data_IF_210557870367
#
_entry.id   IF_210557870367
#
_cell.length_a   1.000
_cell.length_b   1.000
_cell.length_c   1.000
_cell.angle_alpha   90.00
_cell.angle_beta   90.00
_cell.angle_gamma   90.00
#
_symmetry.space_group_name_H-M   'P 1'
#
loop_
_entity.id
_entity.type
_entity.pdbx_description
1 polymer ?
#
# COMPACT_ATOMS: atom_id res chain seq x y z
N UNK A 1 -34.15 -17.04 46.75
CA UNK A 1 -33.58 -17.21 47.84
C UNK A 1 -33.92 -16.69 49.11
N UNK A 2 -34.88 -15.34 48.72
CA UNK A 2 -35.49 -14.20 49.39
C UNK A 2 -37.00 -14.78 50.12
N UNK A 3 -37.56 -15.66 49.50
CA UNK A 3 -38.74 -15.72 49.65
C UNK A 3 -39.32 -16.78 50.76
N UNK A 4 -37.97 -17.62 50.98
CA UNK A 4 -38.10 -18.56 51.82
C UNK A 4 -37.79 -17.97 53.52
N UNK A 5 -37.06 -16.93 53.98
CA UNK A 5 -37.11 -16.44 54.59
C UNK A 5 -37.98 -15.49 55.77
N UNK A 6 -38.74 -14.97 54.49
CA UNK A 6 -39.99 -14.71 54.63
C UNK A 6 -41.43 -15.29 55.71
N UNK A 7 -41.35 -16.82 55.25
CA UNK A 7 -42.36 -17.43 55.69
C UNK A 7 -41.82 -18.42 57.32
N UNK A 8 -40.06 -18.32 57.45
CA UNK A 8 -40.13 -18.99 58.97
C UNK A 8 -40.11 -17.96 60.08
N UNK A 9 -40.40 -16.39 59.67
CA UNK A 9 -40.33 -16.07 60.85
C UNK A 9 -41.80 -15.40 61.11
N UNK A 10 -42.49 -15.77 59.93
CA UNK A 10 -44.62 -15.65 60.22
C UNK A 10 -44.84 -16.78 61.40
N UNK A 11 -43.96 -17.95 61.03
CA UNK A 11 -44.44 -19.47 61.78
C UNK A 11 -43.94 -19.27 63.67
N UNK A 12 -42.79 -18.44 63.75
CA UNK A 12 -42.63 -18.42 64.88
C UNK A 12 -42.65 -17.15 65.88
N UNK A 13 -43.31 -16.81 65.49
CA UNK A 13 -44.43 -15.36 66.08
C UNK A 13 -46.00 -15.63 66.66
N UNK A 14 -46.25 -16.96 65.94
CA UNK A 14 -47.86 -17.32 66.22
C UNK A 14 -47.82 -18.58 67.15
N UNK A 15 -46.58 -19.05 67.66
CA UNK A 15 -46.36 -20.16 68.90
C UNK A 15 -46.08 -19.82 70.39
N UNK A 16 -46.06 -18.57 70.41
CA UNK A 16 -45.10 -18.00 72.00
C UNK A 16 -46.31 -17.24 72.48
N UNK A 17 -47.12 -16.97 72.39
CA UNK A 17 -48.32 -16.11 72.92
C UNK A 17 -49.11 -16.84 73.67
N UNK A 18 -49.70 -18.27 73.85
CA UNK A 18 -50.87 -19.09 74.62
C UNK A 18 -50.25 -20.19 75.55
N UNK A 19 -49.63 -19.89 75.88
CA UNK A 19 -49.03 -20.57 77.24
C UNK A 19 -48.70 -19.98 78.90
N UNK A 20 -49.38 -18.62 78.99
CA UNK A 20 -48.72 -17.88 80.45
C UNK A 20 -49.93 -17.32 80.53
N UNK A 21 -51.51 -17.44 80.90
CA UNK A 21 -51.70 -17.30 82.03
C UNK A 21 -53.06 -17.86 82.31
N UNK A 22 -53.69 -18.05 83.35
CA UNK A 22 -54.88 -19.02 84.22
C UNK A 22 -54.66 -20.28 84.74
N UNK A 23 -54.09 -20.47 85.76
CA UNK A 23 -55.07 -20.90 86.94
C UNK A 23 -54.20 -20.78 88.23
N UNK A 24 -54.43 -19.45 88.84
CA UNK A 24 -54.79 -19.11 90.54
C UNK A 24 -56.04 -19.12 90.53
N UNK A 25 -57.03 -20.21 90.93
CA UNK A 25 -57.99 -19.89 91.93
C UNK A 25 -58.04 -21.14 93.00
N UNK A 26 -58.43 -21.18 94.23
CA UNK A 26 -58.49 -21.96 95.36
C UNK A 26 -59.65 -22.52 95.37
N UNK A 27 -60.01 -23.52 94.73
CA UNK A 27 -61.53 -24.27 95.42
C UNK A 27 -61.89 -24.58 96.68
N UNK A 28 -62.30 -24.13 96.97
CA UNK A 28 -62.84 -24.35 98.48
C UNK A 28 -64.15 -25.13 98.37
N UNK A 29 -64.05 -26.28 98.58
CA UNK A 29 -65.84 -27.03 98.91
C UNK A 29 -65.39 -28.52 99.79
N UNK A 30 -65.33 -28.23 100.89
CA UNK A 30 -66.89 -28.41 101.99
C UNK A 30 -67.31 -29.21 101.31
N UNK A 31 -67.18 -30.30 101.53
CA UNK A 31 -68.18 -31.37 101.70
C UNK A 31 -68.30 -31.71 103.36
N UNK A 32 -68.97 -30.85 103.92
CA UNK A 32 -69.77 -31.47 105.50
C UNK A 32 -70.55 -32.48 105.18
N UNK A 33 -70.24 -33.54 105.43
CA UNK A 33 -71.87 -34.75 105.38
C UNK A 33 -71.72 -34.22 107.26
N UNK A 34 -72.77 -33.47 107.77
CA UNK A 34 -73.71 -33.90 108.40
C UNK A 34 -74.60 -34.88 108.39
N UNK A 35 -74.17 -35.58 109.25
CA UNK A 35 -75.52 -36.80 109.54
C UNK A 35 -75.47 -37.01 111.04
N UNK A 36 -76.38 -35.91 111.49
CA UNK A 36 -77.34 -36.33 112.86
C UNK A 36 -77.33 -37.15 113.43
N UNK A 37 -77.11 -37.41 114.72
CA UNK A 37 -77.07 -37.95 115.64
C UNK A 37 -79.33 -38.22 116.15
N UNK A 38 -79.66 -39.69 115.59
CA UNK A 38 -80.72 -40.37 116.20
C UNK A 38 -80.50 -40.83 117.29
N UNK A 39 -80.41 -41.28 118.42
CA UNK A 39 -80.13 -42.24 118.94
C UNK A 39 -81.63 -43.23 119.35
N UNK A 40 -81.76 -44.11 118.97
CA UNK A 40 -82.79 -45.45 119.70
C UNK A 40 -81.32 -46.63 120.47
N UNK A 41 -81.49 -46.92 121.27
CA UNK A 41 -80.80 -48.07 121.51
C UNK A 41 -81.51 -49.25 121.81
N UNK A 42 -80.32 -50.56 121.87
CA UNK A 42 -80.70 -51.76 122.27
C UNK A 42 -80.50 -52.72 121.60
N UNK A 43 -79.71 -52.94 120.71
CA UNK A 43 -79.61 -54.16 120.85
C UNK A 43 -78.29 -54.79 119.82
N UNK A 44 -76.97 -55.08 120.34
CA UNK A 44 -75.84 -55.08 119.27
C UNK A 44 -76.18 -56.87 118.44
N UNK A 45 -76.85 -56.79 117.48
CA UNK A 45 -76.36 -57.82 116.57
C UNK A 45 -75.11 -57.90 116.59
N UNK A 46 -74.74 -58.92 116.95
CA UNK A 46 -73.01 -59.84 116.28
C UNK A 46 -72.76 -59.43 115.25
N UNK A 47 -72.38 -58.81 114.24
CA UNK A 47 -71.37 -58.66 112.67
C UNK A 47 -70.60 -59.98 113.23
N UNK A 48 -71.26 -60.84 112.02
CA UNK A 48 -70.92 -62.14 112.04
C UNK A 48 -69.02 -62.28 111.65
N UNK A 49 -68.45 -62.44 111.93
CA UNK A 49 -67.25 -62.71 112.15
C UNK A 49 -67.06 -62.96 110.33
N UNK A 50 -67.73 -63.48 109.43
CA UNK A 50 -66.93 -63.80 108.20
C UNK A 50 -66.93 -62.42 107.47
N UNK A 51 -67.33 -61.33 108.02
CA UNK A 51 -68.11 -60.29 107.02
C UNK A 51 -66.71 -58.98 107.14
N UNK A 52 -65.96 -58.89 108.70
CA UNK A 52 -65.31 -58.37 109.16
C UNK A 52 -63.78 -59.10 108.29
N UNK A 53 -63.61 -60.58 108.21
CA UNK A 53 -62.80 -61.29 107.86
C UNK A 53 -62.81 -60.95 106.33
N UNK A 54 -63.41 -61.15 105.68
CA UNK A 54 -63.45 -60.64 104.25
C UNK A 54 -63.28 -59.49 103.99
N UNK A 55 -63.11 -58.07 104.70
CA UNK A 55 -63.16 -57.31 104.63
C UNK A 55 -61.80 -57.03 104.87
N UNK A 56 -61.25 -57.42 105.81
CA UNK A 56 -59.74 -57.06 105.88
C UNK A 56 -58.58 -58.23 104.82
N UNK A 57 -59.67 -59.09 104.43
CA UNK A 57 -58.89 -59.32 102.87
C UNK A 57 -58.65 -58.98 101.74
N UNK A 58 -60.08 -58.27 101.74
CA UNK A 58 -59.87 -57.18 100.38
C UNK A 58 -58.92 -56.17 100.66
N UNK A 59 -58.71 -55.49 102.07
CA UNK A 59 -57.61 -54.79 102.66
C UNK A 59 -56.71 -54.92 102.41
N UNK A 60 -56.15 -56.00 102.43
CA UNK A 60 -55.00 -57.10 102.86
C UNK A 60 -54.45 -57.08 101.15
N UNK A 61 -55.61 -57.64 100.12
CA UNK A 61 -55.39 -57.67 98.92
C UNK A 61 -54.97 -55.80 98.06
N UNK A 62 -55.69 -55.03 98.68
CA UNK A 62 -55.92 -54.03 98.30
C UNK A 62 -54.51 -52.97 98.55
N UNK A 63 -53.45 -53.14 99.53
CA UNK A 63 -52.26 -53.04 100.42
C UNK A 63 -51.31 -53.82 99.52
N UNK A 64 -51.58 -54.94 99.04
CA UNK A 64 -50.22 -55.85 97.81
C UNK A 64 -50.41 -55.52 96.93
N UNK A 65 -51.63 -55.03 96.14
CA UNK A 65 -51.26 -54.55 94.73
C UNK A 65 -51.36 -52.70 94.82
N UNK A 66 -51.11 -52.21 96.16
CA UNK A 66 -49.98 -50.96 96.39
C UNK A 66 -49.12 -51.04 96.39
N UNK A 67 -48.59 -51.99 96.73
CA UNK A 67 -47.03 -52.41 97.29
C UNK A 67 -46.75 -53.03 95.66
N UNK A 68 -46.91 -53.69 95.12
CA UNK A 68 -46.60 -54.05 93.75
C UNK A 68 -46.75 -53.18 92.73
N UNK A 69 -47.48 -51.86 93.24
CA UNK A 69 -47.27 -50.31 92.26
C UNK A 69 -45.81 -49.67 92.80
N UNK A 70 -45.06 -49.91 93.70
CA UNK A 70 -44.31 -48.95 94.31
C UNK A 70 -44.62 -47.50 95.41
N UNK A 71 -46.25 -48.31 95.84
CA UNK A 71 -46.70 -47.12 97.06
C UNK A 71 -45.84 -47.04 98.17
N UNK A 72 -45.18 -47.27 98.21
CA UNK A 72 -43.68 -47.42 99.35
C UNK A 72 -43.29 -45.88 99.02
N UNK A 73 -42.63 -45.69 98.29
CA UNK A 73 -41.88 -45.35 97.51
C UNK A 73 -42.12 -43.66 96.86
N UNK A 74 -43.63 -44.33 96.15
CA UNK A 74 -44.31 -43.12 94.94
C UNK A 74 -45.45 -42.17 95.83
N UNK A 75 -46.35 -43.05 96.49
CA UNK A 75 -47.00 -43.08 97.31
C UNK A 75 -46.79 -42.60 98.98
N UNK A 76 -45.82 -42.18 99.39
CA UNK A 76 -45.61 -43.37 100.73
C UNK A 76 -46.82 -42.82 101.82
N UNK A 77 -47.46 -41.38 101.88
CA UNK A 77 -48.46 -40.84 103.08
C UNK A 77 -49.81 -41.77 102.88
N UNK A 78 -49.74 -42.22 101.66
CA UNK A 78 -51.08 -42.64 101.24
C UNK A 78 -51.10 -44.15 102.13
N UNK A 79 -49.98 -45.18 101.44
CA UNK A 79 -49.06 -46.33 101.51
C UNK A 79 -49.51 -46.43 103.28
N UNK A 80 -48.54 -45.57 104.10
CA UNK A 80 -48.27 -45.47 105.36
C UNK A 80 -50.35 -45.55 106.41
N UNK A 81 -50.97 -44.63 105.46
CA UNK A 81 -52.26 -44.46 106.30
C UNK A 81 -53.21 -45.60 105.72
N UNK A 82 -52.87 -46.51 105.05
CA UNK A 82 -53.93 -47.79 104.30
C UNK A 82 -52.91 -48.72 105.30
N UNK A 83 -51.46 -48.50 105.39
CA UNK A 83 -51.43 -49.87 106.46
C UNK A 83 -51.30 -49.98 108.04
N UNK A 84 -51.60 -48.37 108.37
CA UNK A 84 -52.36 -47.86 109.69
C UNK A 84 -53.61 -48.21 109.99
N UNK A 85 -54.26 -48.21 108.89
CA UNK A 85 -55.79 -48.34 109.16
C UNK A 85 -56.33 -50.01 109.27
N UNK A 86 -54.98 -50.69 108.31
CA UNK A 86 -55.17 -52.27 107.95
C UNK A 86 -54.74 -52.81 109.62
N UNK A 87 -53.50 -51.98 110.44
CA UNK A 87 -52.90 -53.11 111.82
C UNK A 87 -54.15 -52.75 112.64
N UNK A 88 -54.91 -50.99 112.58
CA UNK A 88 -55.99 -50.65 113.26
C UNK A 88 -57.39 -51.71 113.34
N UNK A 89 -57.49 -51.91 112.18
CA UNK A 89 -58.40 -52.71 111.82
C UNK A 89 -58.61 -54.28 112.15
N UNK A 90 -57.29 -55.07 112.03
CA UNK A 90 -56.83 -55.84 112.95
C UNK A 90 -57.15 -56.02 114.40
N UNK A 91 -56.50 -54.68 115.39
CA UNK A 91 -56.73 -55.09 116.47
C UNK A 91 -57.80 -54.91 116.96
N UNK A 92 -58.99 -53.99 116.64
CA UNK A 92 -60.25 -53.73 116.75
C UNK A 92 -61.08 -54.91 116.67
N UNK A 93 -60.64 -55.93 115.87
CA UNK A 93 -61.25 -57.40 115.81
C UNK A 93 -60.61 -57.97 116.79
N UNK A 94 -59.53 -58.06 117.18
CA UNK A 94 -59.45 -58.81 118.25
C UNK A 94 -59.97 -58.27 119.78
N UNK A 95 -60.07 -57.43 119.73
CA UNK A 95 -60.53 -56.53 121.12
C UNK A 95 -62.97 -56.95 120.86
N UNK A 96 -62.91 -57.45 119.31
CA UNK A 96 -64.26 -57.98 118.99
C UNK A 96 -65.32 -56.57 118.89
N UNK A 97 -64.67 -55.56 118.83
CA UNK A 97 -65.12 -54.28 118.06
C UNK A 97 -65.05 -54.12 116.48
N UNK A 98 -66.31 -55.40 116.18
CA UNK A 98 -67.04 -55.46 115.04
C UNK A 98 -67.18 -54.47 113.45
N UNK A 99 -67.64 -53.48 114.30
CA UNK A 99 -68.20 -52.07 113.36
C UNK A 99 -66.92 -51.03 112.88
N UNK A 100 -66.22 -51.25 114.41
CA UNK A 100 -64.43 -50.27 114.05
C UNK A 100 -64.00 -51.32 113.02
N UNK A 101 -63.73 -52.13 113.21
CA UNK A 101 -62.89 -53.03 112.43
C UNK A 101 -63.02 -53.09 111.03
N UNK A 102 -64.58 -52.86 110.73
CA UNK A 102 -64.86 -53.11 109.46
C UNK A 102 -64.77 -51.58 109.24
N UNK A 103 -64.96 -50.89 109.43
CA UNK A 103 -65.02 -49.31 108.75
C UNK A 103 -63.21 -48.86 108.50
N UNK A 104 -62.23 -49.39 109.68
CA UNK A 104 -61.15 -49.00 109.37
C UNK A 104 -60.52 -49.84 108.39
N UNK A 105 -60.98 -51.20 108.29
CA UNK A 105 -60.65 -51.72 106.85
C UNK A 105 -61.62 -51.57 105.92
N UNK A 106 -62.15 -50.70 105.32
CA UNK A 106 -62.83 -50.36 104.33
C UNK A 106 -61.63 -48.77 103.71
N UNK A 107 -61.06 -48.27 105.07
CA UNK A 107 -60.40 -46.74 105.04
C UNK A 107 -59.04 -47.34 104.36
N UNK A 108 -58.70 -48.92 104.98
CA UNK A 108 -57.48 -49.40 104.83
C UNK A 108 -57.39 -49.90 103.09
N UNK A 109 -58.79 -49.97 102.63
CA UNK A 109 -58.98 -50.50 101.51
C UNK A 109 -58.98 -49.22 100.28
N UNK A 110 -59.76 -48.31 100.89
CA UNK A 110 -59.32 -47.25 100.05
C UNK A 110 -58.68 -46.68 99.71
N UNK A 111 -57.28 -46.14 101.15
CA UNK A 111 -56.37 -45.43 100.77
C UNK A 111 -54.84 -46.27 100.35
N UNK A 112 -55.29 -47.82 100.52
CA UNK A 112 -54.33 -48.66 99.50
C UNK A 112 -54.49 -48.16 97.64
N UNK A 113 -55.53 -48.39 97.60
CA UNK A 113 -56.11 -47.93 95.94
C UNK A 113 -55.85 -46.44 95.91
N UNK A 114 -56.45 -45.48 96.59
CA UNK A 114 -55.58 -44.30 96.36
C UNK A 114 -54.03 -43.98 96.13
N UNK A 115 -53.31 -44.63 97.27
CA UNK A 115 -51.63 -44.99 96.86
C UNK A 115 -51.42 -45.54 95.73
N UNK A 116 -51.87 -46.56 95.11
CA UNK A 116 -51.73 -47.23 93.80
C UNK A 116 -51.94 -46.57 93.13
N UNK A 117 -53.02 -45.79 92.93
CA UNK A 117 -53.25 -45.00 91.45
C UNK A 117 -52.23 -43.54 91.33
N UNK A 118 -51.98 -43.29 92.71
CA UNK A 118 -50.67 -42.07 92.25
C UNK A 118 -49.63 -42.78 92.10
N UNK A 119 -49.26 -43.67 92.38
CA UNK A 119 -48.02 -44.27 92.12
C UNK A 119 -47.94 -44.60 90.70
N UNK A 120 -48.88 -45.31 90.37
CA UNK A 120 -49.15 -45.45 88.95
C UNK A 120 -48.80 -44.05 87.92
N UNK A 121 -49.96 -43.13 88.31
CA UNK A 121 -50.06 -41.71 87.85
C UNK A 121 -48.47 -41.06 87.93
N UNK A 122 -47.45 -41.15 88.82
CA UNK A 122 -45.84 -40.96 89.10
C UNK A 122 -44.96 -41.82 88.38
N UNK A 123 -45.22 -42.86 88.36
CA UNK A 123 -44.58 -43.85 87.70
C UNK A 123 -44.51 -43.57 86.09
N UNK A 124 -46.25 -43.76 85.40
CA UNK A 124 -46.77 -43.31 84.37
C UNK A 124 -45.81 -41.70 83.68
N UNK A 125 -45.78 -40.89 84.62
CA UNK A 125 -45.37 -39.85 84.30
C UNK A 125 -43.50 -39.18 83.95
N UNK A 126 -43.15 -40.69 85.18
CA UNK A 126 -41.82 -40.04 85.00
C UNK A 126 -40.97 -41.22 83.94
N UNK A 127 -41.73 -42.19 83.53
CA UNK A 127 -41.49 -42.76 82.11
C UNK A 127 -42.25 -41.87 80.72
N UNK A 128 -43.07 -40.75 80.76
CA UNK A 128 -43.25 -39.98 79.71
C UNK A 128 -42.52 -38.59 79.88
N UNK A 129 -41.78 -38.30 80.73
CA UNK A 129 -40.73 -37.70 80.90
C UNK A 129 -39.22 -38.08 80.67
N UNK A 130 -39.09 -39.10 80.73
CA UNK A 130 -37.81 -39.67 80.17
C UNK A 130 -38.02 -39.66 78.73
N UNK A 131 -39.07 -39.73 78.22
CA UNK A 131 -39.11 -39.96 76.63
C UNK A 131 -39.23 -38.74 76.27
N UNK A 132 -39.38 -37.56 76.82
CA UNK A 132 -39.96 -36.30 76.25
C UNK A 132 -37.99 -35.64 76.73
N UNK A 133 -37.05 -36.03 77.67
CA UNK A 133 -35.80 -35.46 77.41
C UNK A 133 -34.95 -36.29 76.26
N UNK A 134 -35.47 -37.75 75.83
CA UNK A 134 -34.73 -38.19 75.06
C UNK A 134 -35.16 -37.60 73.93
N UNK A 135 -36.61 -37.21 73.28
CA UNK A 135 -36.96 -36.88 71.91
C UNK A 135 -36.21 -35.19 71.74
N UNK A 136 -36.06 -34.76 72.89
CA UNK A 136 -35.19 -32.95 72.88
C UNK A 136 -33.95 -33.49 73.05
N UNK A 137 -33.18 -34.21 73.39
CA UNK A 137 -31.85 -34.51 73.23
C UNK A 137 -31.86 -34.66 71.87
N UNK A 138 -32.77 -35.77 70.89
CA UNK A 138 -32.65 -36.12 69.54
C UNK A 138 -32.86 -35.23 68.72
N UNK A 139 -33.95 -34.36 69.25
CA UNK A 139 -34.31 -33.05 68.55
C UNK A 139 -32.99 -32.01 68.25
N UNK A 140 -32.00 -31.54 69.38
CA UNK A 140 -30.84 -30.88 69.34
C UNK A 140 -30.25 -31.79 68.49
N UNK A 141 -30.11 -32.55 68.96
CA UNK A 141 -28.61 -33.76 67.54
C UNK A 141 -29.21 -33.28 66.21
N UNK A 142 -30.17 -33.54 66.25
CA UNK A 142 -30.81 -33.33 64.56
C UNK A 142 -30.28 -31.74 63.96
N UNK A 143 -31.14 -30.94 64.68
CA UNK A 143 -30.55 -29.58 64.36
C UNK A 143 -29.20 -29.02 64.49
N UNK A 144 -28.11 -29.68 65.33
CA UNK A 144 -27.08 -29.48 65.26
C UNK A 144 -26.11 -29.83 63.88
N UNK A 145 -26.85 -31.32 63.40
CA UNK A 145 -26.45 -31.93 62.63
C UNK A 145 -27.00 -31.25 61.20
N UNK A 146 -28.25 -30.36 60.95
CA UNK A 146 -28.67 -29.77 59.99
C UNK A 146 -28.04 -28.49 59.68
N UNK A 147 -27.70 -28.04 60.79
CA UNK A 147 -26.59 -26.42 60.75
C UNK A 147 -25.43 -26.58 60.53
N UNK A 148 -24.89 -27.87 60.54
CA UNK A 148 -23.63 -28.37 60.36
C UNK A 148 -23.52 -28.80 58.91
N UNK A 149 -24.39 -29.19 58.27
CA UNK A 149 -24.45 -30.04 56.62
C UNK A 149 -24.84 -28.92 56.02
N UNK A 150 -26.43 -27.47 56.50
CA UNK A 150 -26.09 -26.11 55.43
C UNK A 150 -24.91 -25.19 55.79
N UNK A 151 -24.37 -25.12 56.59
CA UNK A 151 -22.88 -24.84 56.25
C UNK A 151 -21.85 -25.11 55.11
N UNK A 152 -21.98 -26.36 55.66
CA UNK A 152 -21.14 -27.20 54.07
C UNK A 152 -21.93 -27.46 52.88
N UNK A 153 -23.07 -26.96 52.98
CA UNK A 153 -23.85 -26.71 51.66
C UNK A 153 -22.99 -25.41 51.19
N UNK A 154 -23.30 -24.35 51.51
CA UNK A 154 -23.17 -22.85 51.69
C UNK A 154 -21.91 -22.54 51.00
N UNK A 155 -20.42 -23.64 51.56
CA UNK A 155 -19.35 -23.94 51.29
C UNK A 155 -19.13 -24.32 49.56
N UNK A 156 -20.11 -25.27 49.26
CA UNK A 156 -19.50 -25.82 48.18
C UNK A 156 -20.39 -25.17 47.32
N UNK A 157 -21.67 -24.53 47.81
CA UNK A 157 -22.16 -23.80 46.87
C UNK A 157 -21.47 -22.39 46.38
N UNK A 158 -20.42 -21.74 47.21
CA UNK A 158 -19.76 -20.52 47.08
C UNK A 158 -18.59 -21.08 46.09
N UNK A 159 -17.89 -22.26 46.18
CA UNK A 159 -16.69 -22.89 45.56
C UNK A 159 -16.44 -23.52 43.43
N UNK A 160 -18.36 -23.87 44.02
CA UNK A 160 -18.73 -23.54 42.27
C UNK A 160 -18.86 -22.50 41.89
N UNK A 161 -19.47 -21.09 42.33
CA UNK A 161 -19.45 -20.04 41.84
C UNK A 161 -18.19 -19.51 41.22
N UNK A 162 -16.78 -19.84 42.54
CA UNK A 162 -15.74 -19.20 42.26
C UNK A 162 -15.17 -20.24 40.71
N UNK A 163 -15.42 -21.05 41.05
CA UNK A 163 -14.86 -22.46 39.97
C UNK A 163 -15.87 -21.81 38.70
N UNK A 164 -17.29 -21.75 38.68
CA UNK A 164 -18.10 -21.07 37.43
C UNK A 164 -17.08 -19.49 36.71
N UNK A 165 -16.66 -18.91 38.04
CA UNK A 165 -16.05 -17.65 37.41
C UNK A 165 -14.61 -18.21 36.98
N UNK A 166 -13.79 -18.67 37.41
CA UNK A 166 -12.29 -19.26 37.01
C UNK A 166 -12.53 -20.00 35.47
N UNK A 167 -13.38 -21.01 35.26
CA UNK A 167 -13.93 -20.93 33.81
C UNK A 167 -14.35 -20.16 32.90
N UNK A 168 -15.10 -19.10 33.17
CA UNK A 168 -15.67 -18.66 32.15
C UNK A 168 -14.37 -17.35 31.74
N UNK A 169 -13.18 -17.59 32.97
CA UNK A 169 -12.24 -16.38 32.53
C UNK A 169 -11.10 -16.94 31.85
N UNK A 170 -11.06 -18.82 31.83
CA UNK A 170 -10.14 -19.35 31.11
C UNK A 170 -11.02 -19.60 29.52
N UNK A 171 -11.82 -19.81 29.41
CA UNK A 171 -12.82 -19.34 27.99
C UNK A 171 -12.42 -18.32 27.38
N UNK A 172 -12.61 -16.96 27.96
CA UNK A 172 -12.15 -15.68 27.28
C UNK A 172 -10.57 -15.92 27.15
N UNK A 173 -9.67 -16.33 27.95
CA UNK A 173 -8.71 -16.17 27.85
C UNK A 173 -8.08 -17.38 26.38
N UNK A 174 -8.59 -18.51 26.09
CA UNK A 174 -8.61 -19.52 24.78
C UNK A 174 -9.20 -18.77 23.78
N UNK A 175 -10.15 -17.94 23.98
CA UNK A 175 -10.59 -17.07 22.75
C UNK A 175 -9.52 -16.24 22.42
N UNK A 176 -9.13 -15.76 22.67
CA UNK A 176 -7.88 -13.99 22.85
C UNK A 176 -6.62 -15.25 22.21
N UNK A 177 -6.41 -15.91 22.67
CA UNK A 177 -5.04 -16.94 22.22
C UNK A 177 -5.23 -17.54 20.88
N UNK A 178 -6.33 -18.06 20.79
CA UNK A 178 -7.18 -18.50 19.34
C UNK A 178 -7.06 -17.41 18.19
N UNK A 179 -7.70 -16.36 18.77
CA UNK A 179 -7.30 -14.84 17.98
C UNK A 179 -6.00 -14.55 17.45
N UNK A 180 -5.25 -14.64 18.38
CA UNK A 180 -3.77 -14.09 18.22
C UNK A 180 -2.97 -15.22 17.35
N UNK A 181 -3.29 -16.39 17.32
CA UNK A 181 -2.87 -17.61 16.49
C UNK A 181 -3.18 -17.34 15.08
N UNK A 182 -5.06 -17.36 14.92
CA UNK A 182 -4.93 -16.91 13.84
C UNK A 182 -4.18 -15.88 12.88
N UNK A 183 -4.32 -14.43 13.68
CA UNK A 183 -3.53 -13.52 13.26
C UNK A 183 -1.83 -13.55 12.91
N UNK A 184 -1.40 -14.28 13.97
CA UNK A 184 -0.15 -15.77 13.69
C UNK A 184 0.22 -15.94 12.27
N UNK A 185 -1.20 -16.76 11.97
CA UNK A 185 -1.07 -17.41 10.82
C UNK A 185 -0.89 -16.55 9.42
N UNK A 186 -1.93 -15.72 9.46
CA UNK A 186 -2.13 -14.58 8.61
C UNK A 186 -0.82 -14.20 8.41
N UNK A 187 -0.40 -13.19 9.31
CA UNK A 187 1.00 -12.57 9.65
C UNK A 187 2.16 -13.61 8.71
N UNK A 188 2.10 -14.72 8.83
CA UNK A 188 3.66 -15.96 8.19
C UNK A 188 2.74 -16.47 6.78
N UNK A 189 1.18 -16.45 6.57
CA UNK A 189 1.53 -16.21 5.35
C UNK A 189 1.65 -15.22 4.53
N UNK A 190 1.19 -13.91 5.16
CA UNK A 190 1.79 -12.51 4.32
C UNK A 190 3.30 -12.56 3.70
N UNK A 191 3.64 -12.81 5.13
CA UNK A 191 5.32 -12.78 4.85
C UNK A 191 6.16 -14.18 3.49
N UNK A 192 4.85 -15.14 4.14
CA UNK A 192 5.24 -15.81 2.91
C UNK A 192 5.36 -15.60 1.25
N UNK A 193 4.19 -14.92 1.24
CA UNK A 193 3.99 -14.40 -0.05
C UNK A 193 5.02 -12.85 -0.22
N UNK A 194 5.78 -12.13 0.43
CA UNK A 194 6.47 -11.26 0.31
C UNK A 194 7.69 -12.02 0.11
N UNK A 195 8.01 -13.25 0.60
CA UNK A 195 9.26 -13.98 0.36
C UNK A 195 9.34 -14.63 -1.20
N UNK A 196 8.43 -14.90 -1.37
CA UNK A 196 8.35 -15.35 -2.66
C UNK A 196 8.59 -14.34 -4.09
N UNK A 197 7.84 -13.35 -3.53
CA UNK A 197 7.85 -12.18 -4.63
C UNK A 197 9.31 -11.48 -4.89
N UNK A 198 9.94 -11.47 -3.06
CA UNK A 198 11.35 -11.01 -3.46
C UNK A 198 12.26 -12.28 -4.17
N UNK A 199 12.05 -13.25 -4.09
CA UNK A 199 12.80 -14.33 -4.73
C UNK A 199 12.62 -14.73 -6.35
N UNK A 200 11.08 -13.76 -6.64
CA UNK A 200 11.06 -13.72 -8.28
C UNK A 200 11.80 -12.54 -8.69
N UNK A 201 11.31 -11.61 -7.86
CA UNK A 201 12.69 -10.04 -8.12
C UNK A 201 13.95 -10.31 -8.36
N UNK A 202 14.66 -11.15 -7.64
CA UNK A 202 15.91 -11.24 -7.50
C UNK A 202 16.53 -12.44 -8.73
N UNK A 203 15.61 -13.55 -8.90
CA UNK A 203 15.29 -14.22 -10.11
C UNK A 203 15.57 -13.62 -11.62
N UNK A 204 14.96 -12.67 -11.57
CA UNK A 204 13.94 -11.23 -12.58
C UNK A 204 15.72 -10.70 -12.67
N UNK A 205 16.08 -9.88 -11.49
CA UNK A 205 17.30 -9.19 -11.48
C UNK A 205 18.55 -10.06 -12.03
N UNK A 206 18.71 -10.88 -11.82
CA UNK A 206 19.99 -12.39 -12.10
C UNK A 206 19.49 -12.75 -13.25
N UNK A 207 18.55 -12.71 -13.85
CA UNK A 207 18.46 -12.87 -15.84
C UNK A 207 19.06 -11.40 -16.57
N UNK A 208 18.44 -10.20 -15.91
CA UNK A 208 19.12 -9.00 -16.15
C UNK A 208 20.39 -8.74 -16.41
N UNK A 209 20.74 -9.11 -15.46
CA UNK A 209 22.54 -8.98 -14.44
C UNK A 209 22.98 -10.09 -16.30
N UNK A 210 22.36 -11.14 -15.98
CA UNK A 210 22.97 -12.01 -17.09
C UNK A 210 23.21 -11.60 -18.75
N UNK A 211 22.09 -10.94 -19.10
CA UNK A 211 22.03 -10.27 -20.38
C UNK A 211 22.77 -9.19 -20.40
N UNK A 212 22.90 -8.19 -19.53
CA UNK A 212 23.77 -7.19 -19.49
C UNK A 212 25.19 -7.58 -19.91
N UNK A 213 25.58 -8.79 -18.94
CA UNK A 213 27.09 -9.08 -19.25
C UNK A 213 26.99 -9.91 -20.21
N UNK A 214 26.42 -10.60 -21.42
CA UNK A 214 26.74 -10.19 -22.44
C UNK A 214 26.52 -9.20 -23.53
N UNK A 215 25.45 -8.29 -23.25
CA UNK A 215 25.74 -7.21 -24.03
C UNK A 215 26.91 -6.10 -24.08
N UNK A 216 27.47 -6.33 -22.66
CA UNK A 216 29.11 -6.29 -22.86
C UNK A 216 29.85 -7.00 -23.30
N UNK A 217 30.41 -7.72 -23.43
CA UNK A 217 30.98 -8.83 -24.30
C UNK A 217 30.68 -8.12 -25.82
N UNK A 218 29.19 -8.37 -25.77
CA UNK A 218 29.39 -8.30 -27.52
C UNK A 218 29.90 -6.68 -28.13
N UNK A 219 29.84 -5.98 -27.14
CA UNK A 219 30.21 -4.60 -26.92
C UNK A 219 31.73 -4.30 -27.44
N UNK A 220 32.61 -5.05 -26.42
CA UNK A 220 33.81 -5.62 -26.26
C UNK A 220 34.61 -5.83 -27.52
N UNK A 221 33.83 -6.70 -28.36
CA UNK A 221 33.97 -7.08 -29.70
C UNK A 221 33.96 -6.42 -30.95
N UNK A 222 33.03 -6.02 -30.47
CA UNK A 222 32.62 -4.72 -31.71
C UNK A 222 33.78 -3.42 -31.36
N UNK A 223 33.99 -3.12 -30.33
CA UNK A 223 35.30 -1.72 -30.29
C UNK A 223 36.34 -2.75 -30.74
N UNK A 224 37.01 -3.83 -30.39
CA UNK A 224 37.90 -4.95 -30.80
C UNK A 224 38.18 -5.15 -32.34
N UNK A 225 36.95 -5.05 -33.09
CA UNK A 225 37.11 -5.00 -34.46
C UNK A 225 37.15 -3.73 -34.80
N UNK A 226 36.62 -2.59 -34.63
CA UNK A 226 36.85 -1.05 -34.81
C UNK A 226 38.34 -0.72 -34.41
N UNK A 227 38.88 -1.19 -33.22
CA UNK A 227 40.53 -0.79 -33.38
C UNK A 227 41.35 -1.60 -34.59
N UNK A 228 40.90 -2.90 -34.56
CA UNK A 228 41.84 -3.32 -35.75
C UNK A 228 41.54 -3.01 -37.00
N UNK A 229 39.99 -2.27 -37.88
CA UNK A 229 39.54 -1.37 -39.10
C UNK A 229 40.42 0.21 -38.75
N UNK A 230 40.71 0.35 -37.74
CA UNK A 230 41.64 1.69 -37.48
C UNK A 230 43.14 1.56 -37.73
N UNK A 231 43.36 0.49 -37.17
CA UNK A 231 45.06 0.22 -37.80
C UNK A 231 45.16 -0.39 -38.76
N UNK A 232 44.39 -0.75 -39.83
CA UNK A 232 44.29 -1.01 -40.95
C UNK A 232 44.38 0.40 -41.45
N UNK A 233 43.64 0.72 -41.23
CA UNK A 233 43.32 2.26 -42.09
C UNK A 233 44.24 3.48 -41.86
N UNK A 234 45.21 3.31 -40.66
CA UNK A 234 46.57 3.66 -40.48
C UNK A 234 47.55 3.54 -40.92
N UNK A 235 47.42 2.16 -41.27
CA UNK A 235 48.82 1.29 -41.93
C UNK A 235 48.89 1.78 -43.69
N UNK A 236 47.08 1.63 -44.36
CA UNK A 236 46.72 2.05 -45.47
C UNK A 236 47.62 3.68 -46.07
N UNK A 237 47.08 4.81 -44.71
CA UNK A 237 47.07 6.03 -44.72
C UNK A 237 49.36 6.11 -44.93
N UNK A 238 49.88 4.99 -43.80
CA UNK A 238 51.55 5.29 -44.13
C UNK A 238 51.88 5.00 -45.35
N UNK A 239 51.56 3.53 -45.84
CA UNK A 239 51.92 3.05 -46.97
C UNK A 239 51.50 4.03 -48.33
N UNK A 240 50.42 4.76 -48.38
CA UNK A 240 50.35 5.77 -49.53
C UNK A 240 50.86 7.04 -49.23
N UNK A 241 51.31 7.19 -47.92
CA UNK A 241 52.26 8.57 -47.49
C UNK A 241 53.51 8.21 -47.56
N UNK A 242 54.29 6.94 -47.88
CA UNK A 242 55.25 5.83 -48.50
C UNK A 242 55.31 6.41 -49.42
N UNK A 243 54.27 5.86 -50.49
CA UNK A 243 54.36 5.53 -52.10
C UNK A 243 54.57 7.16 -52.79
N UNK A 244 54.10 8.02 -52.10
CA UNK A 244 53.88 9.89 -52.16
C UNK A 244 55.04 9.94 -51.82
N UNK A 245 56.03 9.92 -51.21
CA UNK A 245 57.78 10.34 -51.03
C UNK A 245 58.64 9.38 -52.10
N UNK A 246 58.17 8.19 -52.68
CA UNK A 246 58.63 7.78 -53.24
C UNK A 246 58.98 8.31 -54.69
N UNK A 247 57.20 8.74 -55.09
CA UNK A 247 57.07 9.49 -56.52
C UNK A 247 57.54 10.66 -56.62
N UNK A 248 58.33 11.33 -55.48
CA UNK A 248 58.01 12.74 -55.29
C UNK A 248 59.82 12.34 -55.50
N UNK A 249 60.70 11.45 -54.86
CA UNK A 249 61.83 11.20 -55.31
C UNK A 249 62.26 10.78 -56.92
N UNK A 250 61.44 9.93 -56.97
CA UNK A 250 61.60 9.23 -58.60
C UNK A 250 61.55 10.76 -59.30
N UNK A 251 60.04 11.67 -59.44
CA UNK A 251 60.38 12.81 -60.29
C UNK A 251 61.46 14.30 -59.36
N UNK A 252 62.16 14.30 -58.67
CA UNK A 252 63.15 14.75 -58.73
C UNK A 252 64.12 14.26 -59.13
N UNK A 253 64.52 12.66 -58.94
CA UNK A 253 65.63 12.16 -60.05
C UNK A 253 65.10 12.58 -61.25
N UNK A 254 63.67 12.04 -61.86
CA UNK A 254 63.76 12.57 -63.50
C UNK A 254 63.87 14.25 -63.80
N UNK A 255 63.82 14.93 -62.64
CA UNK A 255 63.94 16.35 -62.80
C UNK A 255 65.37 16.75 -62.86
N UNK A 256 66.72 15.88 -62.05
CA UNK A 256 67.64 16.13 -62.08
C UNK A 256 68.61 15.20 -63.86
N UNK A 257 67.62 14.08 -64.02
CA UNK A 257 68.38 13.78 -65.42
C UNK A 257 68.08 14.39 -66.47
N UNK A 258 66.63 15.40 -66.80
CA UNK A 258 66.26 16.20 -67.75
C UNK A 258 66.98 17.23 -67.28
N UNK A 259 67.25 17.93 -66.36
CA UNK A 259 68.43 19.17 -66.26
C UNK A 259 69.99 18.72 -66.73
N UNK A 260 70.24 17.29 -66.54
CA UNK A 260 71.69 17.15 -67.13
C UNK A 260 71.53 16.74 -68.59
N UNK A 261 70.56 16.43 -69.05
CA UNK A 261 70.19 15.94 -70.64
C UNK A 261 70.04 17.63 -70.82
N UNK A 262 69.49 18.40 -70.74
CA UNK A 262 68.97 19.64 -71.10
C UNK A 262 70.71 20.56 -71.26
N UNK A 263 71.55 20.13 -70.16
CA UNK A 263 72.73 20.79 -70.16
C UNK A 263 73.47 20.35 -71.85
N UNK A 264 73.77 19.13 -71.71
CA UNK A 264 73.92 17.97 -72.68
C UNK A 264 73.52 18.51 -74.10
N UNK A 265 72.32 18.61 -74.32
CA UNK A 265 71.56 19.68 -75.43
C UNK A 265 71.91 21.11 -75.85
N UNK A 266 72.03 21.88 -74.82
CA UNK A 266 72.72 23.18 -74.66
C UNK A 266 73.88 23.28 -75.26
N UNK A 267 75.08 22.31 -74.46
CA UNK A 267 75.86 22.45 -75.10
C UNK A 267 76.56 22.16 -76.98
N UNK A 268 75.61 20.48 -77.16
CA UNK A 268 75.29 20.46 -78.49
C UNK A 268 74.63 21.33 -79.18
N UNK A 269 73.93 22.45 -78.92
CA UNK A 269 73.32 23.69 -79.49
C UNK A 269 74.21 24.58 -79.55
N UNK A 270 74.95 25.37 -78.56
CA UNK A 270 75.75 25.87 -78.92
C UNK A 270 76.80 25.66 -79.86
N UNK A 271 77.33 24.43 -79.62
CA UNK A 271 78.28 24.24 -81.34
C UNK A 271 77.79 23.89 -81.96
N UNK A 272 76.55 24.21 -82.32
CA UNK A 272 75.77 23.55 -84.36
C UNK A 272 75.25 25.04 -84.59
N UNK A 273 74.75 26.00 -83.13
CA UNK A 273 74.39 27.64 -83.81
C UNK A 273 75.85 28.66 -84.09
N UNK A 274 76.36 28.33 -84.57
CA UNK A 274 78.00 28.65 -85.31
C UNK A 274 78.09 28.79 -87.06
N UNK A 275 76.82 28.08 -87.59
CA UNK A 275 76.52 27.74 -88.95
C UNK A 275 75.45 27.83 -89.76
N UNK A 276 74.38 28.15 -89.09
CA UNK A 276 73.02 28.22 -90.02
C UNK A 276 71.96 29.00 -89.28
N UNK A 277 71.75 30.33 -88.90
CA UNK A 277 70.80 31.01 -88.16
C UNK A 277 70.59 32.60 -88.56
N UNK A 278 70.51 33.04 -90.03
CA UNK A 278 70.39 34.04 -90.62
C UNK A 278 69.10 33.77 -91.59
N UNK A 279 69.14 32.53 -92.37
CA UNK A 279 68.12 32.43 -92.72
C UNK A 279 67.21 32.13 -92.83
N UNK A 280 66.95 31.30 -91.80
CA UNK A 280 65.52 30.21 -91.40
C UNK A 280 64.62 31.18 -90.13
N UNK A 281 65.00 32.15 -89.19
CA UNK A 281 64.66 32.84 -88.64
C UNK A 281 63.25 34.06 -88.60
N UNK A 282 63.20 34.66 -90.29
CA UNK A 282 62.24 35.72 -90.95
C UNK A 282 61.05 34.94 -91.19
N UNK A 283 61.04 33.87 -91.53
CA UNK A 283 60.37 32.95 -92.36
C UNK A 283 59.08 32.34 -90.94
N UNK A 284 59.69 31.59 -89.54
CA UNK A 284 59.22 31.11 -89.18
C UNK A 284 57.98 32.48 -87.64
N UNK A 285 58.88 33.45 -87.60
CA UNK A 285 58.33 34.96 -87.31
C UNK A 285 56.72 34.80 -87.92
N UNK A 286 57.15 35.25 -89.52
CA UNK A 286 55.94 35.30 -90.27
C UNK A 286 54.69 34.12 -90.03
N UNK A 287 55.14 32.86 -90.03
CA UNK A 287 54.28 31.46 -89.93
C UNK A 287 53.35 31.61 -88.23
N UNK A 288 54.44 31.79 -87.19
CA UNK A 288 53.67 32.43 -85.73
C UNK A 288 52.83 33.29 -85.46
N UNK A 289 53.06 34.65 -86.22
CA UNK A 289 51.66 35.52 -86.59
C UNK A 289 50.73 34.84 -87.34
N UNK A 290 51.03 34.37 -88.35
CA UNK A 290 49.16 33.97 -89.20
C UNK A 290 48.81 32.78 -87.94
N UNK A 291 49.51 32.04 -87.35
CA UNK A 291 49.02 30.88 -86.39
C UNK A 291 48.10 32.00 -85.04
N UNK A 292 48.75 32.40 -84.59
CA UNK A 292 48.33 33.47 -83.77
C UNK A 292 47.13 33.98 -84.13
N UNK A 293 47.04 34.58 -85.07
CA UNK A 293 46.09 35.15 -85.88
C UNK A 293 44.56 33.97 -85.94
N UNK A 294 44.97 32.85 -86.41
CA UNK A 294 43.96 31.77 -86.44
C UNK A 294 43.39 31.29 -85.24
N UNK A 295 43.96 31.61 -84.49
CA UNK A 295 43.40 30.87 -83.02
C UNK A 295 42.72 31.89 -82.69
N UNK A 296 43.25 33.15 -82.30
CA UNK A 296 42.61 34.41 -82.03
C UNK A 296 40.79 34.52 -82.84
N UNK A 297 40.81 33.72 -84.07
CA UNK A 297 39.75 33.58 -84.90
C UNK A 297 38.84 33.18 -84.61
N UNK A 298 39.06 31.99 -83.86
CA UNK A 298 38.65 30.22 -83.31
C UNK A 298 38.14 30.48 -81.89
N UNK A 299 38.21 31.71 -81.23
CA UNK A 299 37.10 31.75 -80.37
C UNK A 299 36.30 32.90 -81.01
N UNK A 300 35.49 32.92 -81.62
CA UNK A 300 34.20 33.78 -81.29
C UNK A 300 33.67 33.68 -79.90
N UNK A 301 33.89 34.93 -79.94
CA UNK A 301 32.99 36.33 -79.27
C UNK A 301 31.51 35.65 -78.31
N UNK A 302 31.73 35.66 -77.11
CA UNK A 302 30.47 35.49 -76.32
C UNK A 302 30.84 36.29 -74.90
N UNK A 303 31.63 37.24 -75.08
CA UNK A 303 31.07 38.94 -74.16
C UNK A 303 31.25 39.79 -75.15
N UNK A 304 30.52 40.62 -75.00
CA UNK A 304 30.84 42.17 -75.59
C UNK A 304 32.14 42.59 -74.74
N UNK A 305 33.39 43.24 -76.01
CA UNK A 305 34.31 43.56 -75.42
C UNK A 305 33.62 45.04 -74.48
N UNK A 306 34.53 44.81 -73.84
CA UNK A 306 34.64 46.17 -72.76
C UNK A 306 35.76 47.39 -73.25
N UNK A 307 35.03 48.16 -73.87
CA UNK A 307 36.05 49.25 -74.89
C UNK A 307 36.22 50.48 -73.44
N UNK A 308 35.62 50.63 -72.40
CA UNK A 308 35.23 51.85 -71.60
C UNK A 308 34.62 53.00 -72.65
N UNK A 309 33.93 52.71 -73.33
CA UNK A 309 33.28 53.39 -74.36
C UNK A 309 31.53 53.65 -74.27
N UNK A 310 30.77 55.06 -74.28
CA UNK A 310 29.82 54.88 -74.46
C UNK A 310 29.28 56.22 -75.18
N UNK A 311 28.44 56.42 -76.06
CA UNK A 311 27.67 57.09 -77.21
C UNK A 311 26.48 57.21 -76.26
N UNK A 312 25.86 57.08 -75.07
CA UNK A 312 24.57 57.63 -74.57
C UNK A 312 25.08 58.81 -73.75
N UNK A 313 23.92 59.51 -74.54
CA UNK A 313 23.86 60.91 -73.41
C UNK A 313 23.86 60.41 -71.97
N UNK A 314 24.05 61.72 -71.06
CA UNK A 314 23.65 61.63 -69.27
C UNK A 314 21.97 61.13 -69.18
N UNK A 315 21.33 61.75 -69.73
CA UNK A 315 20.21 61.75 -69.92
C UNK A 315 19.19 60.20 -70.31
N UNK A 316 20.33 59.67 -71.14
CA UNK A 316 20.17 58.48 -71.72
C UNK A 316 20.43 57.70 -70.51
N UNK A 317 21.31 57.84 -70.08
CA UNK A 317 21.83 56.86 -69.14
C UNK A 317 21.31 56.81 -67.62
N UNK A 318 20.82 57.78 -67.34
CA UNK A 318 19.86 58.08 -66.09
C UNK A 318 18.46 56.99 -66.31
N UNK A 319 17.93 57.25 -67.52
CA UNK A 319 16.60 56.44 -67.81
C UNK A 319 16.85 55.14 -67.99
N UNK A 320 18.48 54.38 -68.42
CA UNK A 320 18.20 53.20 -68.35
C UNK A 320 19.29 52.86 -67.09
N UNK A 321 19.20 53.29 -66.05
CA UNK A 321 19.77 53.11 -64.71
C UNK A 321 18.33 52.84 -64.00
N UNK A 322 17.47 53.84 -64.52
CA UNK A 322 16.07 53.64 -63.77
C UNK A 322 15.18 52.26 -64.50
N UNK A 323 15.09 51.90 -65.65
CA UNK A 323 14.97 50.89 -66.17
C UNK A 323 15.77 49.81 -65.58
N UNK A 324 16.99 49.85 -65.59
CA UNK A 324 17.44 48.73 -64.64
C UNK A 324 16.59 48.23 -63.14
N UNK A 325 16.49 49.68 -62.43
CA UNK A 325 16.55 49.50 -61.07
C UNK A 325 15.06 48.74 -61.17
N UNK A 326 13.83 49.15 -61.64
CA UNK A 326 12.23 48.49 -62.14
C UNK A 326 12.32 47.68 -62.20
N UNK A 327 13.26 47.31 -63.48
CA UNK A 327 13.60 45.36 -62.85
C UNK A 327 14.24 44.41 -62.19
N UNK A 328 15.11 45.67 -61.51
CA UNK A 328 15.49 44.51 -60.31
C UNK A 328 14.23 44.56 -59.08
N UNK A 329 13.69 45.34 -58.97
CA UNK A 329 12.53 45.63 -58.07
C UNK A 329 11.35 44.90 -58.41
N UNK A 330 11.23 44.41 -59.74
CA UNK A 330 10.08 43.31 -60.18
C UNK A 330 10.48 42.25 -59.54
N UNK A 331 12.13 41.46 -59.66
CA UNK A 331 12.67 40.60 -59.30
C UNK A 331 12.31 40.39 -57.53
N UNK A 332 12.47 41.20 -57.22
CA UNK A 332 12.97 41.72 -55.57
C UNK A 332 11.15 41.79 -55.02
N UNK A 333 10.46 41.89 -55.80
CA UNK A 333 8.93 41.95 -55.37
C UNK A 333 8.47 40.59 -55.66
N UNK A 334 8.64 39.78 -56.33
CA UNK A 334 8.90 38.65 -56.82
C UNK A 334 7.71 38.74 -57.84
N UNK A 335 7.47 39.37 -58.82
CA UNK A 335 6.50 39.84 -59.97
C UNK A 335 7.25 39.85 -60.92
N UNK A 336 7.20 38.30 -61.21
CA UNK A 336 8.47 37.55 -62.53
C UNK A 336 7.74 38.20 -63.77
N UNK A 337 6.63 38.63 -63.87
CA UNK A 337 5.39 39.00 -65.47
C UNK A 337 5.91 40.13 -65.18
N UNK A 338 5.89 41.18 -64.48
CA UNK A 338 6.96 42.09 -64.87
C UNK A 338 8.09 42.51 -64.79
N UNK A 339 9.13 41.63 -64.57
CA UNK A 339 10.33 41.33 -64.65
C UNK A 339 10.62 40.86 -65.94
N UNK A 340 9.47 39.99 -66.87
CA UNK A 340 9.87 39.71 -68.37
C UNK A 340 9.24 40.63 -69.30
N UNK A 341 8.78 41.52 -68.95
CA UNK A 341 8.99 42.63 -69.71
C UNK A 341 9.47 43.65 -70.37
N UNK A 342 11.29 43.75 -69.39
CA UNK A 342 12.06 44.29 -69.65
C UNK A 342 12.88 43.55 -70.80
N UNK A 343 12.98 42.42 -70.99
CA UNK A 343 13.84 41.62 -71.74
C UNK A 343 13.00 41.45 -73.48
N UNK A 344 14.39 41.54 -74.42
CA UNK A 344 14.00 41.86 -75.77
C UNK A 344 13.35 40.23 -76.24
N UNK A 345 12.66 40.58 -77.29
CA UNK A 345 12.05 39.18 -78.00
C UNK A 345 13.21 38.16 -78.28
N UNK A 346 14.53 38.73 -78.56
CA UNK A 346 15.87 38.10 -79.48
C UNK A 346 17.04 37.56 -78.08
N UNK A 347 16.48 37.97 -76.92
CA UNK A 347 17.56 37.90 -75.79
C UNK A 347 18.23 36.41 -75.53
N UNK A 348 19.18 36.65 -75.50
CA UNK A 348 20.21 35.54 -74.95
C UNK A 348 20.88 35.78 -73.81
N UNK A 349 20.58 34.58 -72.62
CA UNK A 349 21.43 34.59 -71.52
C UNK A 349 22.18 33.47 -71.32
N UNK A 350 23.16 33.87 -71.38
CA UNK A 350 24.93 33.08 -70.99
C UNK A 350 24.89 32.27 -69.31
N UNK A 351 24.76 31.12 -69.51
CA UNK A 351 24.35 30.52 -67.79
C UNK A 351 25.55 30.01 -67.81
N UNK A 352 26.10 29.98 -66.48
CA UNK A 352 27.85 29.47 -66.58
C UNK A 352 27.77 29.12 -65.20
N UNK A 353 27.51 27.70 -64.92
CA UNK A 353 27.40 27.20 -63.11
C UNK A 353 29.15 26.65 -63.56
N UNK A 354 29.83 27.44 -62.10
CA UNK A 354 31.15 26.61 -61.68
C UNK A 354 30.83 25.74 -60.72
N UNK A 355 31.47 24.45 -60.69
CA UNK A 355 31.61 23.56 -59.13
C UNK A 355 32.95 22.91 -59.65
N UNK A 356 33.58 22.63 -58.47
CA UNK A 356 34.83 22.42 -58.07
C UNK A 356 35.80 22.58 -59.70
N UNK A 357 36.06 23.57 -59.39
CA UNK A 357 36.65 23.87 -60.99
C UNK A 357 36.83 23.87 -62.06
N UNK A 358 34.99 22.97 -62.23
CA UNK A 358 34.48 22.88 -63.64
C UNK A 358 33.73 23.90 -63.79
N UNK A 359 33.47 24.10 -65.31
CA UNK A 359 32.37 25.17 -66.19
C UNK A 359 31.76 24.67 -67.06
N UNK A 360 29.99 24.06 -66.86
CA UNK A 360 28.94 24.26 -67.53
C UNK A 360 28.50 25.47 -67.86
N UNK A 361 28.24 25.76 -69.42
CA UNK A 361 28.32 26.59 -70.15
C UNK A 361 27.33 26.33 -70.88
N UNK A 362 25.65 27.27 -70.48
CA UNK A 362 24.08 27.04 -71.84
C UNK A 362 24.19 28.18 -71.81
N UNK A 363 22.78 27.91 -72.81
CA UNK A 363 22.27 29.26 -73.53
C UNK A 363 20.85 29.05 -73.37
N UNK A 364 19.96 30.48 -72.44
CA UNK A 364 18.98 30.37 -72.25
C UNK A 364 17.95 31.35 -73.31
N UNK A 365 17.23 31.12 -74.39
CA UNK A 365 16.58 31.95 -74.82
C UNK A 365 15.01 32.39 -74.22
N UNK A 366 14.71 33.76 -74.66
CA UNK A 366 13.52 34.18 -74.05
C UNK A 366 12.67 32.85 -73.52
N UNK A 367 12.11 32.38 -74.47
CA UNK A 367 11.08 31.54 -73.97
C UNK A 367 11.37 30.30 -72.98
N UNK A 368 12.97 30.63 -72.60
CA UNK A 368 13.42 29.34 -71.91
C UNK A 368 13.82 29.87 -70.03
N UNK A 369 13.59 31.90 -70.26
CA UNK A 369 13.93 32.81 -69.52
C UNK A 369 13.20 32.18 -68.26
N UNK A 370 11.66 32.01 -68.26
CA UNK A 370 10.68 31.66 -66.86
C UNK A 370 10.74 30.92 -66.43
N UNK A 371 11.25 29.31 -67.18
CA UNK A 371 11.29 28.07 -66.54
C UNK A 371 13.42 28.39 -66.13
N UNK A 372 13.99 28.93 -66.91
CA UNK A 372 15.00 29.37 -65.70
C UNK A 372 15.29 29.68 -64.63
N UNK A 373 14.50 30.86 -64.70
CA UNK A 373 13.94 32.00 -63.46
C UNK A 373 13.40 31.23 -62.16
N UNK A 374 12.77 30.56 -62.48
CA UNK A 374 11.11 29.79 -61.53
C UNK A 374 12.05 28.99 -60.28
N UNK A 375 13.06 28.09 -60.56
CA UNK A 375 13.71 27.56 -59.47
C UNK A 375 15.18 28.31 -58.72
N UNK A 376 15.29 29.78 -59.02
CA UNK A 376 15.76 30.74 -58.90
C UNK A 376 14.90 31.57 -57.67
N UNK A 377 13.87 31.23 -58.07
CA UNK A 377 13.00 32.41 -56.85
C UNK A 377 12.37 31.16 -55.98
N UNK A 378 12.60 30.33 -55.87
CA UNK A 378 11.81 29.55 -54.98
C UNK A 378 12.53 29.31 -53.67
N UNK A 379 13.94 29.74 -53.82
CA UNK A 379 14.34 29.97 -52.63
C UNK A 379 15.56 31.41 -52.43
N UNK A 380 15.35 32.26 -51.45
CA UNK A 380 15.23 33.75 -51.39
C UNK A 380 17.10 33.60 -51.46
N UNK A 381 17.25 34.72 -52.55
CA UNK A 381 18.57 35.04 -52.69
C UNK A 381 18.74 37.08 -51.97
N UNK A 382 20.03 36.83 -51.59
CA UNK A 382 19.88 38.22 -50.77
C UNK A 382 20.87 38.68 -51.89
N UNK A 383 20.83 39.91 -52.18
CA UNK A 383 21.27 40.93 -52.88
C UNK A 383 22.84 41.46 -51.94
N UNK A 384 23.84 40.89 -52.35
CA UNK A 384 25.52 41.87 -51.49
C UNK A 384 25.79 43.02 -52.32
N UNK A 385 25.96 43.10 -53.41
CA UNK A 385 26.60 44.01 -53.87
C UNK A 385 25.75 44.09 -55.56
N UNK A 386 25.50 45.74 -56.04
CA UNK A 386 25.27 45.82 -57.45
C UNK A 386 25.89 47.23 -57.82
N UNK A 387 26.79 46.87 -58.95
CA UNK A 387 26.92 48.63 -60.03
C UNK A 387 26.68 48.45 -61.12
N UNK A 388 26.46 49.40 -61.64
CA UNK A 388 25.97 50.18 -62.85
C UNK A 388 26.84 50.74 -63.64
N UNK A 389 27.22 50.27 -64.88
CA UNK A 389 28.36 50.61 -65.96
C UNK A 389 27.65 50.79 -67.09
N UNK A 390 28.31 51.81 -67.98
CA UNK A 390 27.63 51.41 -69.31
C UNK A 390 29.04 51.88 -70.06
N UNK A 391 28.38 50.89 -71.31
CA UNK A 391 29.50 50.50 -72.74
C UNK A 391 28.48 50.77 -73.77
N UNK A 392 29.23 51.10 -75.08
CA UNK A 392 28.73 51.53 -76.16
C UNK A 392 27.15 52.04 -76.01
N UNK A 393 26.16 51.55 -76.47
CA UNK A 393 24.66 52.09 -76.09
C UNK A 393 23.79 51.06 -75.31
N UNK A 394 24.95 50.76 -74.17
CA UNK A 394 24.09 50.21 -73.17
C UNK A 394 24.58 50.62 -71.63
N UNK A 395 23.55 50.46 -71.33
CA UNK A 395 23.84 50.47 -69.49
C UNK A 395 23.70 49.42 -69.06
N UNK A 396 24.76 48.93 -68.25
CA UNK A 396 25.00 47.38 -67.68
C UNK A 396 24.95 47.35 -66.25
N UNK A 397 24.24 46.46 -65.64
CA UNK A 397 23.83 46.16 -64.14
C UNK A 397 24.50 45.00 -64.00
N UNK A 398 25.62 44.66 -62.92
CA UNK A 398 26.27 43.81 -61.98
C UNK A 398 25.80 43.96 -61.19
N UNK A 399 24.92 43.00 -60.72
CA UNK A 399 24.34 42.05 -59.35
C UNK A 399 24.98 40.96 -59.09
N UNK A 400 25.51 40.73 -57.96
CA UNK A 400 25.82 39.84 -56.78
C UNK A 400 25.01 39.38 -56.02
N UNK A 401 24.57 38.41 -56.17
CA UNK A 401 23.53 37.93 -55.30
C UNK A 401 24.38 36.25 -54.43
N UNK A 402 23.38 36.40 -53.41
CA UNK A 402 24.09 35.00 -52.22
C UNK A 402 22.98 33.94 -52.25
N UNK A 403 23.32 32.71 -51.62
CA UNK A 403 22.06 32.57 -50.78
C UNK A 403 22.80 30.98 -50.17
N UNK A 404 22.52 30.88 -48.74
CA UNK A 404 23.10 29.78 -47.86
C UNK A 404 22.42 28.49 -48.55
N UNK A 405 23.48 27.44 -48.62
CA UNK A 405 22.89 26.02 -49.14
C UNK A 405 23.38 25.54 -47.70
N UNK A 406 24.32 25.28 -46.70
CA UNK A 406 24.78 24.81 -45.75
C UNK A 406 25.18 25.61 -44.85
N UNK A 407 24.72 25.56 -43.53
CA UNK A 407 24.98 26.52 -42.55
C UNK A 407 26.28 26.14 -41.80
N UNK A 408 26.87 26.87 -41.30
CA UNK A 408 28.32 25.85 -40.85
C UNK A 408 27.58 25.09 -39.09
N UNK A 409 27.98 23.57 -39.52
CA UNK A 409 27.66 23.25 -38.32
C UNK A 409 27.93 23.01 -37.07
N UNK A 410 29.33 23.98 -36.72
CA UNK A 410 29.94 23.95 -35.53
C UNK A 410 31.30 25.21 -35.65
N UNK A 411 31.77 25.88 -34.49
CA UNK A 411 32.87 26.76 -35.02
C UNK A 411 33.98 26.64 -36.07
N UNK A 412 34.41 25.79 -36.41
CA UNK A 412 35.19 25.28 -37.23
C UNK A 412 34.84 25.13 -38.68
N UNK A 413 33.59 24.60 -38.68
CA UNK A 413 33.25 24.78 -40.48
C UNK A 413 32.55 25.93 -40.57
N UNK A 414 32.80 26.41 -41.95
CA UNK A 414 32.87 27.42 -43.28
C UNK A 414 31.22 27.12 -43.71
N UNK A 415 30.38 27.93 -43.51
CA UNK A 415 29.13 28.19 -43.90
C UNK A 415 29.05 28.01 -45.66
N UNK A 416 28.30 26.97 -46.19
CA UNK A 416 28.74 27.13 -47.74
C UNK A 416 27.21 27.96 -48.39
N UNK A 417 28.14 28.59 -49.99
CA UNK A 417 26.78 29.81 -50.12
C UNK A 417 26.79 29.39 -51.75
N UNK A 418 25.87 29.55 -52.30
CA UNK A 418 25.84 29.65 -54.10
C UNK A 418 25.45 31.52 -54.47
N UNK A 419 26.98 31.84 -54.68
CA UNK A 419 27.21 33.10 -55.78
C UNK A 419 26.68 32.94 -56.74
N UNK A 420 25.73 33.58 -57.03
CA UNK A 420 24.94 34.18 -58.65
C UNK A 420 25.46 35.77 -58.88
N UNK A 421 26.40 36.05 -60.27
CA UNK A 421 26.71 37.15 -60.51
C UNK A 421 25.76 37.18 -62.12
N UNK A 422 24.28 38.17 -61.49
CA UNK A 422 24.04 38.79 -63.34
C UNK A 422 24.46 39.94 -63.71
N UNK A 423 25.01 39.88 -64.77
CA UNK A 423 25.30 41.04 -65.91
C UNK A 423 24.53 41.42 -67.06
N UNK A 424 24.05 42.65 -66.85
CA UNK A 424 22.70 42.44 -67.68
C UNK A 424 22.49 44.17 -68.27
N UNK A 425 22.64 43.71 -69.59
CA UNK A 425 22.83 44.42 -70.69
C UNK A 425 21.60 45.15 -71.27
N UNK A 426 21.26 46.63 -70.89
CA UNK A 426 20.15 46.83 -71.30
C UNK A 426 20.37 48.38 -72.20
N UNK A 427 19.81 48.17 -73.46
CA UNK A 427 19.92 49.29 -74.15
C UNK A 427 18.43 50.08 -74.49
N UNK A 428 18.16 50.83 -75.25
CA UNK A 428 16.84 51.71 -75.80
C UNK A 428 16.57 51.12 -77.65
N UNK A 429 15.45 50.64 -76.89
CA UNK A 429 14.41 50.13 -78.29
C UNK A 429 13.40 50.46 -78.24
N UNK A 430 12.98 51.53 -79.58
CA UNK A 430 12.55 52.78 -79.43
C UNK A 430 11.97 53.64 -78.24
N UNK A 431 11.09 53.44 -77.87
CA UNK A 431 10.90 54.43 -76.23
C UNK A 431 11.11 53.83 -74.98
N UNK A 432 11.22 52.31 -75.13
CA UNK A 432 11.40 51.27 -74.28
C UNK A 432 12.93 51.28 -73.79
N UNK A 433 13.36 50.82 -72.61
CA UNK A 433 14.74 49.93 -72.54
C UNK A 433 14.46 48.55 -72.14
N UNK A 434 15.14 47.90 -73.15
CA UNK A 434 14.94 46.46 -73.27
C UNK A 434 16.82 45.68 -73.06
N UNK A 435 16.82 44.76 -72.13
CA UNK A 435 17.88 43.28 -72.03
C UNK A 435 17.94 42.73 -73.02
N UNK A 436 19.00 42.66 -73.87
CA UNK A 436 18.81 42.46 -75.24
C UNK A 436 20.11 41.31 -74.96
N UNK A 437 20.75 41.57 -73.80
CA UNK A 437 21.99 40.09 -73.52
C UNK A 437 22.50 40.16 -71.47
N UNK A 438 22.42 39.08 -71.52
CA UNK A 438 22.44 38.92 -69.81
C UNK A 438 23.24 37.36 -70.12
N UNK A 439 24.38 37.87 -68.51
CA UNK A 439 25.48 36.68 -68.19
C UNK A 439 25.15 36.45 -66.79
N UNK A 440 24.79 35.39 -66.31
CA UNK A 440 24.66 34.32 -65.18
C UNK A 440 25.91 33.73 -65.03
N UNK A 441 26.47 33.61 -64.28
CA UNK A 441 27.94 32.76 -63.29
C UNK A 441 27.23 32.92 -61.76
N UNK A 442 27.24 31.49 -62.02
CA UNK A 442 26.47 30.92 -60.46
C UNK A 442 27.91 29.82 -60.08
N UNK A 443 28.52 30.44 -58.77
CA UNK A 443 29.27 29.67 -58.31
C UNK A 443 28.65 28.86 -57.20
N UNK A 444 28.75 27.64 -57.40
CA UNK A 444 28.07 26.23 -55.69
C UNK A 444 29.53 26.02 -55.11
N UNK A 445 28.96 25.94 -53.84
CA UNK A 445 29.55 25.57 -52.42
C UNK A 445 30.69 26.10 -52.47
N UNK A 446 30.26 27.91 -52.24
CA UNK A 446 31.80 28.53 -52.31
C UNK A 446 31.59 28.81 -50.65
N UNK A 447 32.86 28.52 -50.19
CA UNK A 447 32.59 28.98 -47.94
C UNK A 447 32.92 30.23 -48.24
N UNK A 448 32.61 30.67 -47.24
CA UNK A 448 32.51 31.95 -46.72
C UNK A 448 33.63 32.17 -45.65
N UNK A 449 34.63 32.55 -46.35
CA UNK A 449 35.48 33.08 -45.22
C UNK A 449 35.85 34.64 -44.91
#
# INVERSE_FOLDING_TARGET
MRQFIAFAREVFVKVNLCALSQMKTPLAALLVISLSVAGCGGQLGTIKPPEVESALAQATSAIEKARAADAPTLAPDAFKSAAANLADAKTALKEKRGNDALRLAYQAAADAKVARKVAADIDKNAALNAIVLEKEANAKKLRETLATKEKQLEKAAARIERLSGEEKQLKRQLSKVEKEKRELRNKRESYGKQVAALRESLESLQKRSKRAETEIRNYGKEIAELRRKLEVADRMIREEGHQKRAAIAEAESLRKQLREQAKIYTDKLAAANQRSAAAKHEDYLKDKAAEARAFVQSQQQHQPVKTGRTSLSSEQIAAGKAALSRWNNAWDSQNIAVHLTFYAPNVIADKVVIRESKEHRTKIERGQLEAALRPMREQPWRKIKGSTEVEGESVIGVYRLSRLVAPAEDEDATALYHIWIREVWMHQVGAEWKIHHELWQIYENVPNF
#
